data_IF_916563776363
#
_entry.id   IF_916563776363
#
_cell.length_a   1.000
_cell.length_b   1.000
_cell.length_c   1.000
_cell.angle_alpha   90.00
_cell.angle_beta   90.00
_cell.angle_gamma   90.00
#
_symmetry.space_group_name_H-M   'P 1'
#
loop_
_entity.id
_entity.type
_entity.pdbx_description
1 polymer ?
#
# COMPACT_ATOMS: atom_id res chain seq x y z
N UNK A 1 47.02 57.43 -50.93
CA UNK A 1 46.47 56.37 -51.55
C UNK A 1 45.24 55.72 -50.50
N UNK A 2 45.58 55.29 -49.33
CA UNK A 2 44.00 54.58 -48.40
C UNK A 2 43.37 55.70 -48.24
N UNK A 3 43.39 56.96 -48.00
CA UNK A 3 42.15 57.82 -47.79
C UNK A 3 41.40 58.12 -49.26
N UNK A 4 41.60 58.70 -50.32
CA UNK A 4 41.21 58.03 -51.82
C UNK A 4 40.03 56.94 -51.64
N UNK A 5 40.77 55.83 -51.45
CA UNK A 5 39.62 55.00 -51.16
C UNK A 5 38.31 54.83 -50.47
N UNK A 6 38.79 55.00 -49.27
CA UNK A 6 38.19 55.20 -48.00
C UNK A 6 36.76 56.36 -48.58
N UNK A 7 37.36 57.17 -49.23
CA UNK A 7 36.55 58.28 -49.41
C UNK A 7 35.74 57.71 -50.36
N UNK A 8 36.04 56.82 -51.07
CA UNK A 8 35.26 56.55 -52.30
C UNK A 8 34.35 55.32 -51.51
N UNK A 9 34.64 54.62 -50.67
CA UNK A 9 33.35 54.15 -50.35
C UNK A 9 32.59 54.36 -49.39
N UNK A 10 32.75 55.34 -48.66
CA UNK A 10 32.45 56.59 -47.95
C UNK A 10 30.62 57.07 -49.08
N UNK A 11 31.03 57.05 -50.15
CA UNK A 11 29.93 57.81 -51.36
C UNK A 11 29.40 56.71 -51.77
N UNK A 12 29.56 55.60 -51.02
CA UNK A 12 28.63 54.71 -51.83
C UNK A 12 27.70 54.62 -50.98
N UNK A 13 26.70 54.99 -50.66
CA UNK A 13 25.14 55.30 -49.67
C UNK A 13 24.34 54.24 -50.65
N UNK A 14 23.55 53.05 -49.76
CA UNK A 14 22.88 52.68 -50.46
C UNK A 14 21.53 52.74 -50.54
N UNK A 15 21.25 52.73 -51.65
CA UNK A 15 19.79 53.63 -51.68
C UNK A 15 18.44 52.97 -50.68
N UNK A 16 17.53 54.44 -50.66
CA UNK A 16 17.04 54.94 -49.43
C UNK A 16 15.65 53.27 -49.82
N UNK A 17 15.42 53.36 -51.28
CA UNK A 17 14.56 52.16 -51.35
C UNK A 17 14.64 50.98 -51.23
N UNK A 18 16.35 50.57 -50.91
CA UNK A 18 16.50 48.96 -51.09
C UNK A 18 17.15 48.81 -49.46
N UNK A 19 16.69 50.33 -48.75
CA UNK A 19 17.22 49.65 -47.19
C UNK A 19 15.64 49.49 -46.51
N UNK A 20 14.75 50.39 -47.75
CA UNK A 20 13.30 49.77 -46.91
C UNK A 20 12.97 48.84 -47.75
N UNK A 21 13.29 48.42 -48.70
CA UNK A 21 12.63 46.99 -49.25
C UNK A 21 13.31 45.87 -48.29
N UNK A 22 14.87 46.30 -47.65
CA UNK A 22 15.26 45.06 -46.78
C UNK A 22 15.22 45.05 -45.61
N UNK A 23 14.47 46.60 -44.96
CA UNK A 23 13.87 46.61 -43.38
C UNK A 23 12.20 45.76 -43.74
N UNK A 24 11.64 45.97 -45.05
CA UNK A 24 10.43 45.33 -44.92
C UNK A 24 10.11 43.60 -45.42
N UNK A 25 11.40 43.38 -45.54
CA UNK A 25 11.69 41.85 -45.99
C UNK A 25 12.06 40.95 -44.85
N UNK A 26 12.86 41.92 -43.67
CA UNK A 26 13.55 41.46 -42.35
C UNK A 26 12.23 41.01 -41.78
N UNK A 27 11.51 42.36 -41.18
CA UNK A 27 10.15 42.47 -40.99
C UNK A 27 8.99 41.42 -41.02
N UNK A 28 9.10 40.97 -42.18
CA UNK A 28 8.34 40.14 -42.87
C UNK A 28 8.30 38.76 -42.65
N UNK A 29 9.75 38.09 -42.61
CA UNK A 29 10.54 37.31 -42.65
C UNK A 29 10.38 36.99 -40.60
N UNK A 30 10.51 37.91 -40.14
CA UNK A 30 10.64 37.98 -38.27
C UNK A 30 8.77 37.48 -38.26
N UNK A 31 8.52 38.30 -38.50
CA UNK A 31 6.65 37.51 -38.47
C UNK A 31 6.18 36.16 -39.21
N UNK A 32 6.98 35.57 -39.82
CA UNK A 32 6.97 34.49 -40.44
C UNK A 32 8.00 33.18 -40.07
N UNK A 33 8.70 33.63 -39.00
CA UNK A 33 9.93 33.05 -38.15
C UNK A 33 8.85 32.53 -37.28
N UNK A 34 8.64 30.67 -37.79
CA UNK A 34 7.66 29.97 -36.53
C UNK A 34 7.74 30.53 -35.56
N UNK A 35 6.84 30.88 -34.31
CA UNK A 35 6.72 31.18 -32.84
C UNK A 35 7.26 29.55 -33.18
N UNK A 36 8.31 29.36 -32.58
CA UNK A 36 8.70 28.17 -32.00
C UNK A 36 7.80 27.72 -30.84
N UNK A 37 6.94 27.27 -30.88
CA UNK A 37 5.69 27.28 -30.00
C UNK A 37 6.79 26.15 -28.68
N UNK A 38 6.39 26.57 -27.41
CA UNK A 38 7.06 25.95 -26.11
C UNK A 38 7.19 24.77 -26.33
N UNK A 39 7.50 23.86 -27.28
CA UNK A 39 6.72 22.64 -27.13
C UNK A 39 7.79 21.84 -26.19
N UNK A 40 8.77 22.31 -25.50
CA UNK A 40 9.58 21.95 -24.61
C UNK A 40 9.07 21.95 -23.22
N UNK A 41 8.29 23.23 -23.34
CA UNK A 41 7.77 24.12 -21.62
C UNK A 41 6.56 22.66 -21.85
N UNK A 42 6.12 22.54 -22.65
CA UNK A 42 4.69 22.03 -22.56
C UNK A 42 4.82 20.58 -22.73
N UNK A 43 5.98 19.42 -23.23
CA UNK A 43 6.59 18.57 -22.56
C UNK A 43 6.74 18.48 -21.31
N UNK A 44 7.72 19.18 -20.97
CA UNK A 44 7.97 19.56 -19.38
C UNK A 44 7.41 19.65 -18.28
N UNK A 45 6.19 20.50 -19.02
CA UNK A 45 4.65 20.09 -18.05
C UNK A 45 4.16 18.74 -17.70
N UNK A 46 4.14 18.25 -19.16
CA UNK A 46 3.38 16.82 -19.13
C UNK A 46 3.74 15.87 -18.07
N UNK A 47 5.30 15.91 -18.62
CA UNK A 47 6.33 14.76 -17.87
C UNK A 47 6.34 15.45 -16.01
N UNK A 48 6.15 16.36 -15.93
CA UNK A 48 5.94 16.89 -14.46
C UNK A 48 4.45 16.20 -13.94
N UNK A 49 3.56 16.37 -14.72
CA UNK A 49 2.50 15.79 -14.32
C UNK A 49 1.91 14.32 -14.21
N UNK A 50 2.99 13.74 -15.27
CA UNK A 50 2.87 12.46 -15.37
C UNK A 50 3.71 11.42 -13.89
N UNK A 51 4.98 12.61 -13.53
CA UNK A 51 5.44 12.23 -12.09
C UNK A 51 4.95 12.70 -11.17
N UNK A 52 3.90 12.96 -11.04
CA UNK A 52 3.00 13.55 -10.63
C UNK A 52 1.92 12.72 -9.89
N UNK A 53 1.06 12.81 -11.09
CA UNK A 53 -0.05 11.58 -11.17
C UNK A 53 0.80 10.25 -10.83
N UNK A 54 1.97 9.46 -11.19
CA UNK A 54 2.14 8.44 -10.65
C UNK A 54 2.88 8.16 -9.25
N UNK A 55 3.25 9.60 -8.64
CA UNK A 55 3.70 9.40 -7.48
C UNK A 55 3.01 9.10 -6.23
N UNK A 56 2.05 10.30 -6.77
CA UNK A 56 1.01 10.58 -5.84
C UNK A 56 0.01 9.44 -5.80
N UNK A 57 -0.44 8.74 -6.98
CA UNK A 57 -1.53 7.57 -7.29
C UNK A 57 -0.85 6.36 -6.74
N UNK A 58 0.41 6.03 -6.96
CA UNK A 58 1.51 5.13 -6.43
C UNK A 58 1.48 5.30 -4.54
N UNK A 59 1.79 5.97 -4.50
CA UNK A 59 1.86 6.05 -2.76
C UNK A 59 0.23 5.94 -2.28
N UNK A 60 -0.96 6.58 -2.54
CA UNK A 60 -2.20 5.99 -2.72
C UNK A 60 -2.81 4.47 -3.04
N UNK A 61 -2.34 3.98 -3.68
CA UNK A 61 -2.34 2.90 -3.78
C UNK A 61 -2.26 1.71 -3.61
N UNK A 62 -0.48 1.89 -2.94
CA UNK A 62 0.39 0.56 -2.50
C UNK A 62 -0.19 0.74 -0.99
N UNK A 63 -0.37 1.45 -0.17
CA UNK A 63 -1.00 0.90 1.35
C UNK A 63 -2.30 0.15 1.66
N UNK A 64 -2.15 -0.62 2.51
CA UNK A 64 -3.72 -1.57 2.90
C UNK A 64 -4.31 -0.56 3.67
N UNK A 65 -5.22 -0.47 3.34
CA UNK A 65 -6.37 0.40 4.14
C UNK A 65 -7.20 -0.58 5.23
N UNK A 66 -7.05 -1.85 4.56
CA UNK A 66 -7.91 -3.10 5.57
C UNK A 66 -7.39 -4.38 5.43
N UNK A 67 -7.93 -5.52 6.04
CA UNK A 67 -7.35 -6.28 5.29
C UNK A 67 -8.69 -7.35 5.60
N UNK A 68 -8.54 -8.65 5.16
CA UNK A 68 -9.60 -9.77 5.49
C UNK A 68 -8.89 -11.10 5.36
N UNK A 69 -8.81 -11.70 6.59
CA UNK A 69 -8.42 -12.96 6.99
C UNK A 69 -9.45 -13.61 6.90
N UNK A 70 -9.05 -14.93 6.03
CA UNK A 70 -10.35 -16.35 6.08
C UNK A 70 -9.29 -17.30 6.51
N UNK A 71 -9.92 -17.87 7.25
CA UNK A 71 -9.86 -19.38 8.40
C UNK A 71 -10.21 -20.29 7.72
N UNK A 72 -9.96 -21.41 7.74
CA UNK A 72 -9.96 -22.71 7.46
C UNK A 72 -9.06 -23.37 7.52
N UNK A 73 -9.37 -24.74 7.04
CA UNK A 73 -7.68 -25.85 6.84
C UNK A 73 -6.51 -25.13 5.70
N UNK A 74 -6.73 -23.70 5.50
CA UNK A 74 -5.53 -22.94 4.31
C UNK A 74 -6.15 -21.93 4.71
N UNK A 75 -5.06 -21.46 5.79
CA UNK A 75 -5.59 -19.85 6.39
C UNK A 75 -4.73 -18.81 5.09
N UNK A 76 -5.65 -17.87 5.29
CA UNK A 76 -4.85 -16.82 4.03
C UNK A 76 -5.24 -15.90 4.70
N UNK A 77 -4.89 -14.54 4.17
CA UNK A 77 -4.88 -13.09 4.79
C UNK A 77 -4.97 -12.35 3.34
N UNK A 78 -5.91 -11.51 2.72
CA UNK A 78 -6.12 -10.30 1.54
C UNK A 78 -5.90 -8.95 2.33
N UNK A 79 -4.88 -8.29 1.77
CA UNK A 79 -4.43 -7.08 2.36
C UNK A 79 -5.23 -6.27 1.25
N UNK A 80 -6.06 -5.53 1.51
CA UNK A 80 -6.81 -4.35 0.55
C UNK A 80 -6.65 -3.07 0.92
N UNK A 81 -6.50 -2.56 -0.52
CA UNK A 81 -6.49 -0.96 -0.45
C UNK A 81 -7.66 0.33 -0.70
N UNK A 82 -7.28 1.20 -0.07
CA UNK A 82 -8.59 2.21 -0.10
C UNK A 82 -9.95 1.83 -1.38
N UNK A 83 -9.06 1.68 -2.37
CA UNK A 83 -9.85 1.39 -3.81
C UNK A 83 -10.88 0.11 -3.41
N UNK A 84 -11.00 -0.71 -2.88
CA UNK A 84 -11.29 -2.11 -2.69
C UNK A 84 -10.33 -2.70 -3.56
N UNK A 85 -9.10 -2.88 -3.47
CA UNK A 85 -8.60 -3.83 -4.72
C UNK A 85 -7.61 -4.70 -3.78
N UNK A 86 -7.39 -5.96 -3.59
CA UNK A 86 -6.28 -7.05 -3.16
C UNK A 86 -5.16 -6.00 -3.80
N UNK A 87 -3.78 -6.00 -2.56
CA UNK A 87 -2.56 -5.52 -3.05
C UNK A 87 -1.71 -6.78 -2.03
N UNK A 88 -2.26 -7.56 -1.81
CA UNK A 88 -1.22 -8.58 -1.25
C UNK A 88 -1.92 -9.75 -0.82
N UNK A 89 -1.49 -10.96 -0.92
CA UNK A 89 -2.43 -12.25 -0.24
C UNK A 89 -1.01 -12.84 0.16
N UNK A 90 -1.33 -13.28 1.67
CA UNK A 90 -0.41 -13.84 1.98
C UNK A 90 -1.11 -15.48 3.38
N UNK A 91 -0.38 -16.30 2.70
CA UNK A 91 -0.89 -17.69 3.59
C UNK A 91 -0.29 -17.32 5.10
N UNK A 92 -1.35 -17.39 6.24
CA UNK A 92 -0.34 -18.15 7.56
C UNK A 92 -0.43 -19.12 8.20
N UNK A 93 -0.60 -20.28 7.52
CA UNK A 93 -0.05 -21.47 7.42
C UNK A 93 0.78 -21.78 6.13
N UNK A 94 1.23 -23.37 6.40
CA UNK A 94 2.22 -24.03 5.09
C UNK A 94 1.02 -23.98 4.01
N UNK A 95 -0.22 -24.76 4.16
CA UNK A 95 -1.16 -25.02 3.35
C UNK A 95 -1.81 -23.68 2.57
N UNK A 96 -2.19 -22.67 3.50
CA UNK A 96 -2.34 -21.28 3.08
C UNK A 96 -1.35 -20.50 2.16
N UNK A 97 -0.09 -20.67 2.74
CA UNK A 97 1.32 -20.04 1.75
C UNK A 97 1.11 -21.17 0.23
N UNK A 98 1.03 -22.44 0.36
CA UNK A 98 0.64 -22.53 -0.89
C UNK A 98 -0.54 -22.23 -2.03
N UNK A 99 -1.54 -22.53 -1.02
CA UNK A 99 -2.61 -21.33 -1.92
C UNK A 99 -2.17 -20.05 -2.61
N UNK A 100 -2.21 -19.75 -1.98
CA UNK A 100 -1.61 -17.63 -1.69
C UNK A 100 -1.06 -18.07 -3.19
N UNK A 101 0.19 -18.91 -3.05
CA UNK A 101 1.02 -19.12 -4.47
C UNK A 101 0.38 -19.31 -5.83
N UNK A 102 -0.49 -20.31 -5.74
CA UNK A 102 -1.29 -20.54 -6.80
C UNK A 102 -2.29 -19.75 -7.28
N UNK A 103 -2.77 -18.75 -6.53
CA UNK A 103 -3.80 -18.12 -6.71
C UNK A 103 -3.42 -16.37 -7.71
N UNK A 104 -4.10 -16.46 -8.42
CA UNK A 104 -4.12 -15.00 -9.37
C UNK A 104 -5.09 -14.21 -8.73
N UNK A 105 -5.20 -13.70 -7.49
CA UNK A 105 -5.76 -12.33 -7.37
C UNK A 105 -5.72 -10.95 -7.24
N UNK A 106 -4.52 -10.48 -7.28
CA UNK A 106 -3.70 -9.56 -7.56
C UNK A 106 -4.35 -8.22 -7.81
N UNK A 107 -4.77 -7.21 -7.47
CA UNK A 107 -5.38 -5.65 -7.95
C UNK A 107 -6.79 -6.22 -8.35
N UNK A 108 -7.40 -7.36 -7.90
CA UNK A 108 -8.53 -7.85 -8.25
C UNK A 108 -9.70 -7.23 -7.10
N UNK A 109 -10.89 -6.83 -7.44
CA UNK A 109 -11.96 -6.51 -6.37
C UNK A 109 -12.01 -7.73 -5.38
N UNK A 110 -11.88 -7.06 -4.24
CA UNK A 110 -11.85 -8.01 -2.99
C UNK A 110 -12.68 -8.77 -2.77
N UNK A 111 -14.08 -8.58 -3.21
CA UNK A 111 -15.17 -9.49 -3.45
C UNK A 111 -15.01 -10.74 -4.27
N UNK A 112 -14.43 -10.15 -5.11
CA UNK A 112 -14.18 -11.21 -6.32
C UNK A 112 -12.90 -12.64 -6.28
N UNK A 113 -11.81 -11.45 -4.97
CA UNK A 113 -10.82 -12.48 -4.65
C UNK A 113 -11.56 -13.35 -3.68
N UNK A 114 -12.21 -12.83 -2.60
CA UNK A 114 -12.71 -13.70 -1.60
C UNK A 114 -13.20 -14.82 -2.61
N UNK A 115 -14.15 -14.83 -3.54
CA UNK A 115 -14.76 -15.86 -4.12
C UNK A 115 -13.32 -17.20 -4.68
N UNK A 116 -12.86 -16.25 -5.51
CA UNK A 116 -11.80 -17.16 -6.18
C UNK A 116 -11.04 -18.16 -5.03
N UNK A 117 -11.30 -16.87 -4.06
CA UNK A 117 -10.21 -18.00 -2.50
C UNK A 117 -10.91 -18.88 -1.68
N UNK A 118 -12.66 -18.74 -1.68
CA UNK A 118 -13.32 -19.57 -1.20
C UNK A 118 -13.64 -20.66 -2.16
N UNK A 119 -13.74 -20.66 -3.43
CA UNK A 119 -13.73 -21.87 -4.67
C UNK A 119 -12.74 -22.55 -4.49
N UNK A 120 -11.26 -22.21 -4.11
CA UNK A 120 -10.29 -22.90 -4.27
C UNK A 120 -10.23 -23.95 -2.77
N UNK A 121 -10.74 -23.13 -2.06
CA UNK A 121 -10.46 -23.99 -0.69
C UNK A 121 -11.49 -25.58 -0.63
N UNK A 122 -10.47 -26.57 -0.14
CA UNK A 122 -11.25 -27.75 -0.21
C UNK A 122 -12.69 -27.72 0.91
N UNK A 123 -13.42 -28.20 0.13
CA UNK A 123 -14.69 -28.53 0.89
C UNK A 123 -15.00 -29.22 2.21
N UNK A 124 -15.17 -28.86 3.41
CA UNK A 124 -15.75 -29.58 4.27
C UNK A 124 -15.59 -28.79 5.87
N UNK A 125 -14.48 -27.63 5.80
CA UNK A 125 -14.43 -27.25 7.30
C UNK A 125 -14.93 -25.85 7.37
N UNK A 126 -15.99 -25.13 8.42
CA UNK A 126 -16.70 -23.87 8.57
C UNK A 126 -14.86 -23.17 8.57
N UNK A 127 -15.46 -21.87 7.50
CA UNK A 127 -15.24 -20.62 7.43
C UNK A 127 -15.29 -19.39 8.53
N UNK A 128 -14.36 -18.49 8.87
CA UNK A 128 -13.94 -17.61 9.66
C UNK A 128 -13.92 -16.81 8.78
N UNK A 129 -14.42 -15.64 8.40
CA UNK A 129 -14.14 -14.22 7.68
C UNK A 129 -13.86 -13.63 8.55
N UNK A 130 -12.28 -12.68 9.11
CA UNK A 130 -12.27 -11.74 9.95
C UNK A 130 -12.23 -10.38 9.03
N UNK A 131 -12.47 -9.15 9.40
CA UNK A 131 -12.25 -7.80 8.53
C UNK A 131 -11.71 -6.88 9.48
N UNK A 132 -10.39 -6.37 9.46
CA UNK A 132 -9.78 -5.77 10.22
C UNK A 132 -9.54 -4.39 9.38
N UNK A 133 -9.53 -3.60 9.87
CA UNK A 133 -8.68 -1.86 9.16
C UNK A 133 -8.84 -0.61 10.26
N UNK A 134 -8.13 0.17 9.82
CA UNK A 134 -8.25 1.34 10.99
C UNK A 134 -9.43 2.26 10.91
N UNK A 135 -9.82 2.11 9.63
CA UNK A 135 -11.59 2.79 9.50
C UNK A 135 -12.35 2.00 9.80
N UNK A 136 -13.12 2.06 11.25
CA UNK A 136 -14.28 1.28 11.83
C UNK A 136 -15.47 1.20 10.26
N UNK A 137 -15.63 2.99 10.09
CA UNK A 137 -16.81 2.69 8.77
C UNK A 137 -16.45 1.99 7.72
N UNK A 138 -15.29 2.12 7.25
CA UNK A 138 -14.99 1.33 6.22
C UNK A 138 -15.02 -0.48 6.25
N UNK A 139 -14.89 -0.60 7.55
CA UNK A 139 -14.82 -1.86 7.92
C UNK A 139 -16.13 -2.46 8.25
N UNK A 140 -17.06 -1.78 8.56
CA UNK A 140 -18.69 -2.29 8.59
C UNK A 140 -19.28 -2.22 6.76
N UNK A 141 -19.13 -1.71 6.07
CA UNK A 141 -18.98 -2.03 4.85
C UNK A 141 -18.73 -3.30 4.52
N UNK A 142 -17.18 -2.89 4.56
CA UNK A 142 -16.72 -4.46 3.69
C UNK A 142 -17.37 -5.80 4.27
N UNK A 143 -17.54 -5.78 5.83
CA UNK A 143 -17.88 -6.57 6.66
C UNK A 143 -19.42 -7.32 5.98
N UNK A 144 -20.28 -5.85 5.89
CA UNK A 144 -21.61 -6.27 5.02
C UNK A 144 -21.46 -6.77 4.36
N UNK A 145 -20.91 -6.16 3.19
CA UNK A 145 -20.69 -6.77 1.75
C UNK A 145 -20.24 -8.26 1.69
N UNK A 146 -19.14 -8.37 2.35
CA UNK A 146 -18.49 -10.27 2.87
C UNK A 146 -19.66 -10.97 3.19
N UNK A 147 -20.22 -10.44 4.03
CA UNK A 147 -21.50 -11.40 4.78
C UNK A 147 -22.64 -11.52 3.61
N UNK A 148 -22.92 -10.29 2.89
CA UNK A 148 -23.86 -10.87 1.77
C UNK A 148 -23.41 -11.53 0.37
N UNK A 149 -22.26 -11.28 0.77
CA UNK A 149 -21.20 -12.35 -0.82
C UNK A 149 -21.92 -13.96 -0.46
N UNK A 150 -21.25 -14.22 1.15
CA UNK A 150 -21.27 -15.60 1.57
C UNK A 150 -22.55 -16.09 2.38
N UNK A 151 -23.66 -15.34 1.92
CA UNK A 151 -25.00 -15.52 2.96
C UNK A 151 -25.61 -16.53 2.29
N UNK A 152 -25.03 -17.17 1.18
CA UNK A 152 -25.29 -18.72 0.41
C UNK A 152 -24.68 -19.77 1.13
N UNK A 153 -23.38 -19.61 1.81
CA UNK A 153 -22.76 -20.47 2.16
C UNK A 153 -23.23 -20.89 3.79
N UNK A 154 -23.33 -21.71 3.88
CA UNK A 154 -24.03 -22.30 5.48
C UNK A 154 -22.92 -22.62 6.80
N UNK A 155 -21.82 -22.01 6.16
CA UNK A 155 -20.93 -22.57 6.90
C UNK A 155 -19.53 -21.54 7.58
N UNK A 156 -20.21 -20.14 6.90
CA UNK A 156 -19.16 -18.70 7.28
C UNK A 156 -19.53 -18.22 8.10
N UNK A 157 -18.83 -17.91 9.07
CA UNK A 157 -18.45 -16.89 10.40
C UNK A 157 -17.99 -15.66 9.77
N UNK A 158 -18.74 -14.48 9.69
CA UNK A 158 -18.03 -13.56 9.37
C UNK A 158 -18.11 -11.94 10.41
N UNK A 159 -17.02 -11.73 11.13
CA UNK A 159 -16.67 -10.69 11.92
C UNK A 159 -15.64 -9.76 11.77
N UNK A 160 -15.91 -8.74 12.91
CA UNK A 160 -14.91 -7.44 12.63
C UNK A 160 -13.86 -7.33 14.14
N UNK A 161 -12.82 -6.75 13.37
CA UNK A 161 -11.59 -6.62 14.51
C UNK A 161 -10.62 -5.98 14.21
N UNK A 162 -10.37 -5.28 15.20
CA UNK A 162 -9.50 -3.81 15.60
C UNK A 162 -8.02 -4.44 14.39
N UNK A 163 -7.08 -3.32 13.86
CA UNK A 163 -6.25 -3.13 13.21
C UNK A 163 -4.93 -3.62 14.04
N UNK A 164 -5.08 -2.98 15.44
CA UNK A 164 -4.02 -3.92 16.75
C UNK A 164 -4.18 -4.92 16.71
N UNK A 165 -5.26 -5.90 16.60
CA UNK A 165 -5.23 -7.06 17.32
C UNK A 165 -4.80 -7.76 15.68
N UNK A 166 -4.95 -7.21 14.37
CA UNK A 166 -4.02 -8.12 12.94
C UNK A 166 -2.96 -7.52 12.81
N UNK A 167 -1.94 -6.42 13.69
CA UNK A 167 -0.75 -6.20 13.34
C UNK A 167 0.02 -7.39 14.70
N UNK A 168 -0.66 -7.29 15.66
CA UNK A 168 -0.47 -8.20 16.74
C UNK A 168 -0.34 -10.03 16.24
N UNK A 169 -1.35 -10.05 15.69
CA UNK A 169 -1.29 -11.61 14.92
C UNK A 169 -0.07 -11.63 14.03
N UNK A 170 -0.02 -10.81 13.31
CA UNK A 170 1.37 -10.83 12.06
C UNK A 170 2.72 -11.15 12.53
N UNK A 171 2.43 -10.34 13.93
CA UNK A 171 4.42 -10.59 14.55
C UNK A 171 4.20 -12.13 15.18
N UNK A 172 2.96 -12.20 15.80
CA UNK A 172 3.02 -13.70 16.48
C UNK A 172 2.63 -14.98 15.45
N UNK A 173 2.53 -14.30 14.22
CA UNK A 173 2.54 -15.63 13.22
C UNK A 173 1.18 -16.80 13.42
N UNK A 174 -0.03 -16.39 14.43
CA UNK A 174 -0.99 -16.96 14.52
C UNK A 174 -1.99 -16.63 13.20
N UNK A 175 -3.09 -17.39 12.98
CA UNK A 175 -4.12 -17.11 12.52
C UNK A 175 -5.08 -15.86 13.63
N UNK A 176 -5.37 -15.44 12.64
CA UNK A 176 -6.51 -14.17 13.65
C UNK A 176 -7.77 -14.42 14.57
N UNK A 177 -8.24 -15.74 13.94
CA UNK A 177 -9.27 -16.37 15.03
C UNK A 177 -8.34 -17.15 16.09
N UNK A 178 -7.18 -18.28 15.74
CA UNK A 178 -6.64 -18.43 16.91
C UNK A 178 -5.92 -17.20 17.95
N UNK A 179 -5.84 -16.16 17.24
CA UNK A 179 -4.87 -15.37 18.23
C UNK A 179 -6.36 -14.76 19.22
N UNK A 180 -7.55 -14.53 18.85
CA UNK A 180 -8.48 -13.60 19.13
C UNK A 180 -9.25 -15.08 20.06
N UNK A 181 -9.15 -16.30 20.27
CA UNK A 181 -9.43 -16.87 20.82
C UNK A 181 -8.49 -17.06 22.02
N UNK A 182 -7.25 -17.54 22.20
CA UNK A 182 -6.05 -16.86 22.71
C UNK A 182 -6.56 -15.93 23.71
N UNK A 183 -6.80 -14.67 23.00
CA UNK A 183 -6.94 -13.83 24.08
C UNK A 183 -8.27 -14.23 25.05
N UNK A 184 -9.31 -14.44 24.38
CA UNK A 184 -10.65 -14.87 25.01
C UNK A 184 -10.12 -15.29 26.42
N UNK A 185 -9.19 -16.42 26.02
CA UNK A 185 -9.32 -17.67 27.03
C UNK A 185 -7.71 -17.15 28.61
N UNK A 186 -7.18 -15.91 27.91
CA UNK A 186 -6.64 -15.09 28.80
C UNK A 186 -7.06 -13.92 29.31
N UNK A 187 -7.98 -13.83 29.40
CA UNK A 187 -9.40 -13.13 29.96
C UNK A 187 -9.83 -14.05 31.14
N UNK A 188 -10.30 -15.18 30.10
CA UNK A 188 -11.21 -16.00 31.33
C UNK A 188 -10.42 -16.55 32.37
N UNK A 189 -8.63 -16.73 32.04
CA UNK A 189 -7.71 -17.24 32.87
C UNK A 189 -6.64 -16.66 32.83
N UNK A 190 -6.21 -15.20 33.31
CA UNK A 190 -5.61 -14.53 33.73
C UNK A 190 -4.27 -15.36 34.34
N UNK A 191 -3.54 -15.61 34.01
CA UNK A 191 -2.62 -16.29 34.36
C UNK A 191 -1.79 -15.95 35.21
N UNK A 192 -1.55 -15.64 36.78
CA UNK A 192 -0.68 -15.06 37.71
C UNK A 192 0.75 -14.69 36.85
N UNK A 193 1.17 -13.55 36.73
CA UNK A 193 2.36 -13.11 36.48
C UNK A 193 3.86 -14.30 36.83
N UNK A 194 4.17 -15.21 35.98
CA UNK A 194 5.11 -16.04 36.04
C UNK A 194 6.58 -15.27 36.50
N UNK A 195 6.32 -13.99 36.64
CA UNK A 195 7.23 -13.04 37.02
C UNK A 195 7.38 -12.95 38.83
N UNK A 196 6.25 -13.54 39.49
CA UNK A 196 5.72 -13.33 40.68
C UNK A 196 6.45 -14.62 41.46
N UNK A 197 6.89 -15.79 40.48
CA UNK A 197 6.96 -17.10 40.83
C UNK A 197 8.79 -17.27 41.20
N UNK A 198 9.22 -16.50 40.20
CA UNK A 198 10.50 -16.34 40.05
C UNK A 198 10.61 -15.00 41.75
N UNK A 199 10.33 -14.33 41.84
CA UNK A 199 10.87 -13.89 42.89
C UNK A 199 10.58 -14.64 44.78
N UNK A 200 9.63 -15.64 44.54
CA UNK A 200 9.30 -16.15 46.00
C UNK A 200 10.39 -17.45 45.72
N UNK A 201 10.46 -18.02 44.94
CA UNK A 201 11.60 -19.15 44.63
C UNK A 201 12.72 -18.68 45.02
N UNK A 202 13.55 -17.08 45.26
CA UNK A 202 14.77 -16.61 45.61
C UNK A 202 14.69 -16.08 46.97
N UNK A 203 13.38 -15.84 47.31
CA UNK A 203 13.68 -15.47 48.69
C UNK A 203 13.44 -16.55 49.69
N UNK A 204 13.17 -18.09 49.20
CA UNK A 204 12.97 -18.92 50.14
C UNK A 204 14.22 -19.87 49.96
N UNK A 205 15.56 -19.61 49.03
CA UNK A 205 16.83 -20.25 49.06
C UNK A 205 17.72 -19.24 50.45
N UNK A 206 17.64 -18.21 50.36
CA UNK A 206 18.15 -17.27 51.22
C UNK A 206 17.66 -16.95 52.70
N UNK A 207 16.66 -18.09 53.22
CA UNK A 207 16.61 -18.40 54.21
C UNK A 207 16.54 -19.67 55.02
N UNK A 208 17.19 -20.87 54.05
CA UNK A 208 17.34 -21.90 54.56
C UNK A 208 18.97 -22.05 55.10
N UNK A 209 19.78 -21.27 54.28
CA UNK A 209 21.33 -21.03 54.85
C UNK A 209 22.29 -20.74 56.10
N UNK A 210 21.47 -20.37 56.74
CA UNK A 210 21.53 -19.73 57.98
C UNK A 210 21.75 -20.54 59.18
N UNK A 211 21.26 -21.86 59.23
CA UNK A 211 21.02 -22.65 60.74
C UNK A 211 21.87 -23.81 60.36
N UNK A 212 23.01 -24.09 60.10
CA UNK A 212 23.99 -24.97 59.81
C UNK A 212 25.59 -24.78 59.89
N UNK A 213 25.20 -23.60 60.91
CA UNK A 213 27.02 -23.29 61.70
C UNK A 213 26.70 -23.21 63.45
N UNK A 214 27.19 -24.06 64.02
CA UNK A 214 26.90 -24.09 65.45
C UNK A 214 26.70 -25.45 66.32
N UNK A 215 27.73 -26.55 66.05
CA UNK A 215 28.20 -27.28 67.38
C UNK A 215 29.09 -28.33 67.03
#
# INVERSE_FOLDING_TARGET
>A
MRERVRDAFNQITADEKLKEQTKMFLAQKRRQAPARRPVRRMAAILVCLMCLVLGVGGWAYLPPASAISIESSEALELSVNRFDRVIAVRGTDETGCALAQSLQVDHMPYLNALQVVLDAQTDGEGVSIGVAGKDSGQCEIMLQAVQDCTAAQKQVQCYMTDADTLDADRESNLPLGKYRMLLTLQELDPQPDSRRCARTVHAGAAANGANAVGN
#
